data_IF_773833435378
#
_entry.id   IF_773833435378
#
_cell.length_a   1.000
_cell.length_b   1.000
_cell.length_c   1.000
_cell.angle_alpha   90.00
_cell.angle_beta   90.00
_cell.angle_gamma   90.00
#
_symmetry.space_group_name_H-M   'P 1'
#
loop_
_entity.id
_entity.type
_entity.pdbx_description
1 polymer ?
#
# COMPACT_ATOMS: atom_id res chain seq x y z
N UNK A 1 -7.97 -18.57 9.43
CA UNK A 1 -7.32 -18.65 8.01
C UNK A 1 -6.05 -17.67 8.49
N UNK A 2 -5.87 -16.12 9.49
CA UNK A 2 -5.12 -15.55 9.76
C UNK A 2 -3.69 -16.66 10.85
N UNK A 3 -4.34 -17.33 11.78
CA UNK A 3 -3.77 -18.35 12.64
C UNK A 3 -2.53 -18.99 11.90
N UNK A 4 -2.55 -19.21 10.54
CA UNK A 4 -1.31 -19.93 9.44
C UNK A 4 -0.48 -19.34 9.16
N UNK A 5 -0.97 -17.69 9.31
CA UNK A 5 0.10 -16.71 8.55
C UNK A 5 0.86 -15.85 9.29
N UNK A 6 0.56 -15.71 10.66
CA UNK A 6 1.43 -15.04 11.48
C UNK A 6 1.81 -15.74 12.85
N UNK A 7 2.89 -15.49 12.99
CA UNK A 7 4.05 -16.46 14.16
C UNK A 7 3.22 -16.65 15.14
N UNK A 8 2.09 -15.61 15.68
CA UNK A 8 1.49 -15.08 17.13
C UNK A 8 0.39 -14.86 16.44
N UNK A 9 -0.97 -15.66 16.85
CA UNK A 9 -1.93 -14.68 16.24
C UNK A 9 -3.14 -15.98 17.82
N UNK A 10 -3.85 -14.84 18.73
CA UNK A 10 -4.32 -15.50 19.85
C UNK A 10 -5.37 -14.30 19.87
N UNK A 11 -6.92 -14.63 21.17
CA UNK A 11 -7.66 -14.00 21.66
C UNK A 11 -6.47 -12.81 22.67
N UNK A 12 -6.66 -11.88 22.84
CA UNK A 12 -6.25 -10.71 23.48
C UNK A 12 -6.70 -10.79 25.11
N UNK A 13 -5.66 -11.10 26.14
CA UNK A 13 -5.75 -11.89 27.38
C UNK A 13 -6.77 -9.99 27.76
N UNK A 14 -7.59 -10.20 29.17
CA UNK A 14 -8.02 -9.33 30.14
C UNK A 14 -6.83 -8.17 30.12
N UNK A 15 -5.64 -8.45 30.13
CA UNK A 15 -4.50 -7.07 30.16
C UNK A 15 -4.07 -6.64 29.56
N UNK A 16 -3.84 -7.38 28.26
CA UNK A 16 -3.56 -6.71 27.13
C UNK A 16 -4.84 -5.65 26.73
N UNK A 17 -5.91 -6.20 26.50
CA UNK A 17 -7.50 -5.45 26.89
C UNK A 17 -7.12 -4.00 27.24
N UNK A 18 -6.78 -3.96 28.80
CA UNK A 18 -6.38 -2.84 29.62
C UNK A 18 -5.62 -2.25 28.99
N UNK A 19 -4.41 -2.48 28.00
CA UNK A 19 -3.37 -1.16 27.57
C UNK A 19 -4.02 -0.03 26.49
N UNK A 20 -4.91 -0.27 26.61
CA UNK A 20 -5.94 0.52 25.84
C UNK A 20 -7.18 1.05 26.79
N UNK A 21 -7.02 2.44 26.55
CA UNK A 21 -8.19 2.77 27.53
C UNK A 21 -9.60 2.69 26.68
N UNK A 22 -10.70 3.00 27.31
CA UNK A 22 -11.90 2.38 27.03
C UNK A 22 -12.49 1.20 27.11
N UNK A 23 -13.73 0.82 26.85
CA UNK A 23 -14.42 -0.65 27.56
C UNK A 23 -14.45 -1.17 26.04
N UNK A 24 -13.15 -1.89 26.18
CA UNK A 24 -12.79 -2.97 25.13
C UNK A 24 -13.18 -4.60 25.79
N UNK A 25 -14.05 -5.12 24.92
CA UNK A 25 -14.59 -6.62 25.54
C UNK A 25 -13.78 -7.58 24.52
N UNK A 26 -13.33 -7.06 23.27
CA UNK A 26 -12.85 -8.29 22.67
C UNK A 26 -11.48 -7.72 21.99
N UNK A 27 -10.91 -8.23 21.53
CA UNK A 27 -9.53 -7.82 20.82
C UNK A 27 -8.57 -9.30 20.80
N UNK A 28 -7.68 -9.43 19.59
CA UNK A 28 -6.40 -10.51 18.96
C UNK A 28 -5.26 -9.53 19.15
N UNK A 29 -4.41 -10.33 20.01
CA UNK A 29 -2.81 -9.88 19.79
C UNK A 29 -2.32 -11.34 18.53
N UNK A 30 -1.64 -10.23 18.37
CA UNK A 30 -0.56 -10.96 16.94
C UNK A 30 0.75 -10.44 16.50
N UNK A 31 1.58 -11.15 15.89
CA UNK A 31 2.84 -10.35 15.71
C UNK A 31 3.00 -10.57 14.05
N UNK A 32 2.88 -9.17 13.79
CA UNK A 32 3.65 -9.03 12.28
C UNK A 32 4.59 -8.34 12.14
N UNK A 33 5.25 -8.26 10.94
CA UNK A 33 5.73 -7.25 10.12
C UNK A 33 5.63 -6.15 10.03
N UNK A 34 6.53 -4.90 10.26
CA UNK A 34 6.17 -3.54 9.64
C UNK A 34 7.04 -3.06 8.70
N UNK A 35 6.72 -2.69 7.38
CA UNK A 35 7.36 -2.05 6.23
C UNK A 35 7.79 -0.53 6.45
N UNK A 36 8.80 0.11 6.43
CA UNK A 36 8.90 1.52 6.52
C UNK A 36 9.12 1.53 4.62
N UNK A 37 8.10 1.85 3.94
CA UNK A 37 8.67 2.44 2.40
C UNK A 37 9.72 3.59 2.77
N UNK A 38 10.22 4.14 3.23
CA UNK A 38 11.47 5.39 2.86
C UNK A 38 12.36 4.41 3.14
N UNK A 39 12.86 3.59 3.65
CA UNK A 39 13.67 2.61 3.93
C UNK A 39 13.78 1.37 2.49
N UNK A 40 12.80 0.36 2.29
CA UNK A 40 12.26 -0.75 1.81
C UNK A 40 12.67 -0.17 0.19
N UNK A 41 12.54 0.91 0.01
CA UNK A 41 12.13 1.49 -1.88
C UNK A 41 13.28 1.43 -2.65
N UNK A 42 14.45 2.32 -1.63
CA UNK A 42 15.54 2.41 -1.80
C UNK A 42 16.44 0.92 -1.65
N UNK A 43 16.73 0.41 -0.90
CA UNK A 43 16.71 -1.16 -0.69
C UNK A 43 16.69 -1.95 -2.00
N UNK A 44 14.88 -1.70 -2.34
CA UNK A 44 14.66 -2.16 -3.74
C UNK A 44 15.12 -2.68 -4.55
N UNK A 45 14.93 -1.04 -5.32
CA UNK A 45 15.42 -0.03 -6.26
C UNK A 45 17.17 -0.74 -6.25
N UNK A 46 17.94 -0.85 -5.54
CA UNK A 46 19.50 -1.14 -5.48
C UNK A 46 19.45 -2.55 -5.67
N UNK A 47 18.96 -3.60 -4.84
CA UNK A 47 18.55 -5.32 -5.38
C UNK A 47 18.22 -4.88 -7.01
N UNK A 48 17.32 -4.32 -7.52
CA UNK A 48 16.94 -4.64 -8.95
C UNK A 48 18.21 -3.75 -9.83
N UNK A 49 18.78 -2.88 -9.14
CA UNK A 49 19.87 -2.45 -10.13
C UNK A 49 21.56 -3.05 -10.16
N UNK A 50 21.55 -4.06 -9.38
CA UNK A 50 22.65 -4.97 -9.04
C UNK A 50 22.13 -6.22 -9.97
N UNK A 51 20.85 -6.39 -9.90
CA UNK A 51 20.58 -7.38 -10.80
C UNK A 51 20.66 -7.10 -12.10
N UNK A 52 21.43 -5.92 -12.54
CA UNK A 52 21.59 -5.67 -14.16
C UNK A 52 20.03 -4.55 -14.64
N UNK A 53 19.03 -4.28 -14.06
CA UNK A 53 18.52 -3.68 -13.95
C UNK A 53 18.46 -2.08 -14.48
N UNK A 54 17.54 -1.21 -15.38
CA UNK A 54 18.45 0.38 -15.49
C UNK A 54 16.91 0.94 -14.67
N UNK A 55 17.06 1.87 -14.39
CA UNK A 55 16.46 3.03 -13.97
C UNK A 55 15.85 3.79 -14.46
N UNK A 56 14.82 4.20 -14.96
CA UNK A 56 14.95 5.53 -16.65
C UNK A 56 13.88 6.12 -15.72
N UNK A 57 13.83 7.84 -16.16
CA UNK A 57 12.70 8.55 -15.74
C UNK A 57 11.99 9.13 -17.06
N UNK A 58 11.02 8.90 -17.38
CA UNK A 58 10.17 8.94 -18.41
C UNK A 58 8.62 9.25 -18.13
N UNK A 59 7.87 10.26 -19.19
CA UNK A 59 6.05 10.58 -18.40
C UNK A 59 5.87 9.47 -19.92
N UNK A 60 4.75 8.71 -19.56
CA UNK A 60 3.78 8.09 -20.37
C UNK A 60 2.55 8.90 -20.97
N UNK A 61 1.99 9.15 -21.72
CA UNK A 61 0.86 8.99 -21.74
C UNK A 61 -0.22 7.82 -22.52
N UNK A 62 0.67 6.81 -22.79
CA UNK A 62 0.06 6.02 -23.37
C UNK A 62 0.83 4.58 -23.15
N UNK A 63 0.58 3.29 -22.88
CA UNK A 63 1.20 2.20 -22.82
C UNK A 63 1.77 1.95 -23.96
N UNK A 64 1.26 1.96 -25.30
CA UNK A 64 1.80 1.90 -26.35
C UNK A 64 2.76 2.44 -26.88
N UNK A 65 3.42 3.39 -26.21
CA UNK A 65 4.59 4.09 -26.11
C UNK A 65 5.52 3.44 -26.29
N UNK A 66 5.72 2.25 -25.61
CA UNK A 66 6.66 1.09 -25.09
C UNK A 66 6.34 0.10 -26.29
N UNK A 67 5.44 -0.07 -27.09
CA UNK A 67 5.52 -1.27 -27.99
C UNK A 67 6.79 -1.56 -28.81
N UNK A 68 7.80 -0.70 -29.15
CA UNK A 68 8.94 -0.39 -30.18
C UNK A 68 10.04 -1.17 -29.31
N UNK A 69 10.08 -0.96 -28.37
CA UNK A 69 11.20 -0.77 -27.45
C UNK A 69 11.31 -1.83 -26.14
N UNK A 70 10.04 -2.66 -26.14
CA UNK A 70 9.71 -3.95 -25.02
C UNK A 70 9.51 -4.83 -25.66
N UNK A 71 9.37 -6.22 -25.39
CA UNK A 71 8.73 -7.09 -25.43
C UNK A 71 7.08 -7.80 -24.82
N UNK A 72 7.31 -6.99 -23.36
CA UNK A 72 6.82 -7.23 -22.43
C UNK A 72 6.44 -6.23 -21.25
N UNK A 73 5.52 -5.02 -21.12
CA UNK A 73 4.99 -4.51 -20.14
C UNK A 73 4.35 -4.37 -19.01
N UNK A 74 5.38 -4.50 -17.76
CA UNK A 74 4.31 -4.45 -16.35
C UNK A 74 3.85 -3.57 -15.61
N UNK A 75 2.71 -3.26 -16.03
CA UNK A 75 1.80 -2.39 -15.81
C UNK A 75 1.35 -2.02 -14.02
N UNK A 76 2.37 -1.46 -13.90
CA UNK A 76 2.39 -1.21 -11.86
C UNK A 76 2.16 0.87 -11.42
N UNK A 77 1.39 0.94 -12.48
CA UNK A 77 1.60 2.46 -12.19
C UNK A 77 0.90 3.32 -11.31
N UNK A 78 -0.15 1.84 -10.56
CA UNK A 78 -1.08 2.74 -9.77
C UNK A 78 -2.32 3.46 -9.92
N UNK A 79 -2.12 4.72 -9.63
CA UNK A 79 -3.28 5.07 -9.60
C UNK A 79 -3.31 6.41 -11.32
N UNK A 80 -1.73 5.58 -11.70
CA UNK A 80 -1.67 6.23 -13.19
C UNK A 80 -2.34 5.54 -13.92
N UNK A 81 -2.90 4.40 -13.73
CA UNK A 81 -3.53 3.20 -14.37
C UNK A 81 -5.02 4.01 -14.77
N UNK A 82 -5.38 4.55 -13.64
CA UNK A 82 -7.16 5.13 -14.29
C UNK A 82 -7.05 6.12 -16.12
N UNK A 83 -5.79 6.62 -15.99
CA UNK A 83 -5.43 7.41 -17.32
C UNK A 83 -5.01 6.64 -17.86
N UNK A 84 -3.94 5.58 -17.88
CA UNK A 84 -3.29 4.96 -19.01
C UNK A 84 -3.90 3.82 -19.47
N UNK A 85 -4.81 3.87 -18.60
CA UNK A 85 -5.79 2.58 -19.00
C UNK A 85 -7.35 2.51 -18.93
N UNK A 86 -7.44 3.84 -19.06
CA UNK A 86 -9.32 4.76 -18.91
C UNK A 86 -9.68 4.17 -17.46
N UNK A 87 -9.21 3.22 -16.85
CA UNK A 87 -9.70 2.31 -15.96
C UNK A 87 -10.22 2.99 -14.67
N UNK A 88 -11.95 2.92 -14.64
CA UNK A 88 -12.88 3.79 -14.25
C UNK A 88 -13.02 3.24 -12.83
N UNK A 89 -12.85 2.03 -12.89
CA UNK A 89 -12.82 1.67 -11.37
C UNK A 89 -11.97 1.37 -10.60
N UNK A 90 -10.59 2.39 -10.99
CA UNK A 90 -10.11 3.07 -9.77
C UNK A 90 -10.38 4.34 -9.46
N UNK A 91 -10.75 4.32 -7.97
CA UNK A 91 -10.90 5.41 -7.19
C UNK A 91 -9.81 5.77 -6.04
N UNK A 92 -9.96 6.77 -5.79
CA UNK A 92 -9.27 7.31 -4.64
C UNK A 92 -9.67 7.14 -3.18
N UNK A 93 -9.06 6.60 -2.55
CA UNK A 93 -9.42 6.72 -0.68
C UNK A 93 -8.05 7.29 -0.30
N UNK A 94 -8.74 8.48 -0.14
CA UNK A 94 -7.66 9.23 0.76
C UNK A 94 -7.55 9.03 2.19
N UNK A 95 -6.56 8.74 2.85
CA UNK A 95 -5.65 9.02 4.10
C UNK A 95 -5.04 9.91 4.38
N UNK A 96 -5.44 10.43 6.03
CA UNK A 96 -4.17 11.41 6.59
C UNK A 96 -3.87 10.64 7.94
N UNK A 97 -2.48 10.23 8.45
CA UNK A 97 -1.82 10.30 9.32
C UNK A 97 -1.15 11.53 9.81
N UNK A 98 -0.41 11.36 11.12
CA UNK A 98 -0.18 12.02 12.40
C UNK A 98 1.84 11.10 12.32
N UNK A 99 2.77 11.87 12.15
CA UNK A 99 3.93 11.37 12.64
C UNK A 99 4.40 11.83 13.78
N UNK A 100 4.39 10.92 15.02
CA UNK A 100 5.32 11.42 16.20
C UNK A 100 5.90 11.03 17.04
N UNK A 101 7.16 11.74 17.84
CA UNK A 101 7.71 10.82 18.69
C UNK A 101 7.23 10.51 19.47
N UNK A 102 7.29 9.07 19.84
CA UNK A 102 6.69 8.52 20.99
C UNK A 102 7.65 6.79 21.04
N UNK A 103 8.86 7.78 21.47
CA UNK A 103 9.52 6.06 21.55
C UNK A 103 9.77 4.83 21.98
N UNK A 104 8.41 5.15 23.17
CA UNK A 104 8.10 4.26 24.47
C UNK A 104 6.96 3.10 23.69
N UNK A 105 6.54 3.58 22.87
CA UNK A 105 4.96 2.67 22.00
C UNK A 105 6.26 2.06 21.59
N UNK A 106 6.00 0.57 22.18
CA UNK A 106 6.59 -0.68 21.00
C UNK A 106 5.59 -1.74 20.31
N UNK A 107 4.17 -1.38 20.96
CA UNK A 107 3.06 -2.30 19.95
C UNK A 107 2.56 -1.80 19.29
N UNK A 108 1.67 -2.64 18.24
CA UNK A 108 0.83 -1.40 17.30
C UNK A 108 -0.55 -1.74 17.90
N UNK A 109 -1.04 -0.42 17.64
CA UNK A 109 -2.92 -0.46 17.87
C UNK A 109 -3.88 -0.65 16.88
N UNK A 110 -5.02 -1.29 16.54
CA UNK A 110 -5.87 -1.26 15.58
C UNK A 110 -7.06 -1.16 16.22
N UNK A 111 -7.96 -0.25 16.01
CA UNK A 111 -8.87 -0.04 16.89
C UNK A 111 -10.23 0.37 15.94
N UNK A 112 -11.26 1.19 16.39
CA UNK A 112 -12.76 1.17 15.91
C UNK A 112 -12.31 2.45 15.04
N UNK A 113 -12.98 3.02 14.18
CA UNK A 113 -13.04 4.50 13.83
C UNK A 113 -12.06 4.87 12.60
N UNK A 114 -11.23 3.57 11.86
CA UNK A 114 -9.79 3.41 11.20
C UNK A 114 -8.63 4.03 12.37
N UNK A 115 -8.64 4.19 13.48
CA UNK A 115 -7.93 4.25 14.72
C UNK A 115 -7.32 2.90 14.78
N UNK A 116 -5.34 3.65 14.06
CA UNK A 116 -4.66 2.80 14.56
C UNK A 116 -3.13 3.38 14.80
N UNK A 117 -2.03 3.07 15.58
CA UNK A 117 -1.31 3.44 16.46
C UNK A 117 0.14 2.82 15.87
N UNK A 118 0.67 2.68 14.87
CA UNK A 118 2.12 1.74 14.52
C UNK A 118 3.16 2.61 14.87
N UNK A 119 3.71 1.81 15.61
CA UNK A 119 5.48 2.08 16.18
C UNK A 119 6.18 1.28 14.46
N UNK A 120 7.09 2.94 13.88
CA UNK A 120 8.17 2.44 13.32
C UNK A 120 9.44 3.01 13.58
N UNK A 121 10.38 3.13 12.27
CA UNK A 121 11.59 3.00 12.99
C UNK A 121 11.92 4.11 13.42
N UNK A 122 11.66 5.56 13.41
CA UNK A 122 12.06 6.38 13.31
C UNK A 122 10.90 7.24 14.31
N UNK A 123 10.15 7.17 14.15
CA UNK A 123 7.89 7.86 14.66
C UNK A 123 7.14 6.99 14.95
N UNK A 124 6.84 7.49 15.76
CA UNK A 124 5.03 6.51 15.90
C UNK A 124 4.02 6.64 14.64
N UNK A 125 3.27 6.22 13.98
CA UNK A 125 1.91 6.64 13.20
C UNK A 125 0.91 6.91 13.79
N UNK A 126 0.21 7.68 14.01
CA UNK A 126 -1.39 7.46 14.49
C UNK A 126 -2.13 7.93 13.02
N UNK A 127 -3.23 6.92 12.89
CA UNK A 127 -4.12 7.56 12.17
C UNK A 127 -4.91 6.89 12.40
N UNK A 128 -6.32 6.90 11.72
CA UNK A 128 -6.14 7.55 10.01
C UNK A 128 -7.84 8.36 9.75
N UNK A 129 -7.72 8.45 8.63
CA UNK A 129 -9.33 8.62 7.46
C UNK A 129 -9.46 7.58 6.72
N UNK A 130 -10.18 7.41 6.59
CA UNK A 130 -10.77 6.75 4.85
C UNK A 130 -11.89 7.55 4.02
N UNK A 131 -11.77 8.66 2.62
CA UNK A 131 -12.55 8.95 2.40
C UNK A 131 -12.46 9.27 1.03
N UNK A 132 -13.30 8.12 0.42
CA UNK A 132 -13.74 7.53 -0.61
C UNK A 132 -13.96 8.67 -1.61
N UNK A 133 -13.17 8.87 -2.65
CA UNK A 133 -13.30 9.32 -4.11
C UNK A 133 -12.66 11.14 -4.11
N UNK A 134 -12.11 10.80 -2.76
CA UNK A 134 -11.45 12.05 -2.29
C UNK A 134 -9.65 12.20 -2.69
N UNK A 135 -9.53 13.77 -3.99
CA UNK A 135 -8.52 13.90 -4.78
C UNK A 135 -7.20 14.47 -4.04
N UNK A 136 -8.37 15.17 -2.64
CA UNK A 136 -7.33 16.20 -1.98
C UNK A 136 -6.28 15.64 -1.16
N UNK A 137 -5.10 16.87 -1.74
CA UNK A 137 -3.54 16.12 -1.09
C UNK A 137 -3.36 16.75 0.05
N UNK A 138 -4.46 17.65 0.43
CA UNK A 138 -3.92 19.06 1.43
C UNK A 138 -4.27 18.32 2.90
N UNK A 139 -3.44 18.78 3.48
CA UNK A 139 -3.69 18.57 5.02
C UNK A 139 -5.09 19.13 5.34
N UNK A 140 -6.16 18.20 6.15
CA UNK A 140 -7.02 18.41 6.56
C UNK A 140 -7.00 18.77 8.30
N UNK A 141 -7.02 20.25 8.84
CA UNK A 141 -7.10 20.26 10.27
C UNK A 141 -7.99 19.33 11.42
N UNK A 142 -9.09 19.06 10.27
CA UNK A 142 -10.63 18.97 11.15
C UNK A 142 -10.09 17.04 11.25
N UNK A 143 -9.37 16.47 10.11
CA UNK A 143 -8.98 15.15 10.23
C UNK A 143 -7.61 14.77 11.19
N UNK A 144 -6.64 15.88 11.28
CA UNK A 144 -5.43 15.71 12.51
C UNK A 144 -6.13 16.01 13.54
N UNK A 145 -7.32 16.52 13.90
CA UNK A 145 -7.75 17.05 15.33
C UNK A 145 -8.58 15.26 15.72
N UNK A 146 -9.19 14.83 14.83
CA UNK A 146 -10.36 13.83 15.04
C UNK A 146 -9.06 12.47 15.10
N UNK A 147 -8.03 12.37 14.07
CA UNK A 147 -6.96 11.70 14.94
C UNK A 147 -6.33 11.75 15.78
N UNK A 148 -5.98 12.34 16.13
CA UNK A 148 -5.34 13.12 17.51
C UNK A 148 -6.17 12.72 19.18
N UNK A 149 -7.56 12.89 18.71
CA UNK A 149 -8.65 12.53 19.78
C UNK A 149 -8.60 11.62 19.79
N UNK A 150 -9.64 10.79 19.27
CA UNK A 150 -9.32 9.24 19.13
C UNK A 150 -7.85 8.04 19.58
N UNK A 151 -6.66 8.58 18.97
CA UNK A 151 -5.25 8.08 19.55
C UNK A 151 -5.20 8.26 20.88
N UNK A 152 -5.62 9.42 21.43
CA UNK A 152 -5.11 10.18 22.44
C UNK A 152 -5.88 9.50 23.49
N UNK A 153 -7.51 9.46 23.13
CA UNK A 153 -8.34 9.04 24.18
C UNK A 153 -7.46 7.32 24.01
N UNK A 154 -7.54 6.22 23.04
CA UNK A 154 -6.84 4.95 23.40
C UNK A 154 -5.83 4.89 24.05
N UNK A 155 -4.70 5.42 23.80
CA UNK A 155 -3.64 6.03 24.47
C UNK A 155 -2.97 7.36 25.08
N UNK A 156 -2.83 7.24 26.18
CA UNK A 156 -3.04 8.90 26.43
C UNK A 156 -1.95 9.49 27.02
N UNK A 157 -0.84 8.18 27.05
CA UNK A 157 1.07 8.53 26.57
C UNK A 157 1.23 9.43 25.64
N UNK A 158 0.50 9.22 25.09
CA UNK A 158 1.11 10.13 23.50
C UNK A 158 0.39 11.51 23.64
N UNK A 159 -0.42 11.72 24.64
CA UNK A 159 -0.74 13.61 24.63
C UNK A 159 0.76 14.57 24.87
N UNK A 160 1.63 13.78 25.21
CA UNK A 160 3.22 14.43 25.18
C UNK A 160 3.93 14.21 24.17
N UNK A 161 3.36 13.65 23.26
CA UNK A 161 4.32 12.80 21.68
C UNK A 161 4.65 14.29 21.11
N UNK A 162 5.70 14.86 20.53
CA UNK A 162 6.12 15.90 19.80
C UNK A 162 5.25 15.22 18.23
N UNK A 163 4.96 16.01 17.69
CA UNK A 163 4.43 15.83 15.96
C UNK A 163 5.70 16.62 15.59
N UNK A 164 5.76 15.37 14.55
CA UNK A 164 6.88 15.38 13.56
C UNK A 164 6.60 16.02 12.42
N UNK A 165 5.28 15.93 11.67
CA UNK A 165 5.38 15.99 10.42
C UNK A 165 3.69 15.30 10.11
N UNK A 166 2.71 15.59 9.71
CA UNK A 166 1.14 15.41 9.22
C UNK A 166 1.27 14.49 7.59
N UNK A 167 0.76 14.10 7.07
CA UNK A 167 1.23 13.43 5.60
C UNK A 167 -0.27 13.01 5.22
N UNK A 168 -0.69 13.51 3.65
CA UNK A 168 -1.62 12.95 3.38
C UNK A 168 -1.50 11.61 1.72
N UNK A 169 -2.47 11.11 1.70
CA UNK A 169 -1.93 9.53 0.82
C UNK A 169 -3.33 9.42 0.12
N UNK A 170 -3.42 8.89 -1.15
CA UNK A 170 -4.53 8.53 -2.37
C UNK A 170 -4.18 6.86 -2.15
N UNK A 171 -5.19 6.21 -1.56
CA UNK A 171 -4.75 4.85 -2.14
C UNK A 171 -5.37 4.23 -3.05
N UNK A 172 -4.57 3.90 -4.05
CA UNK A 172 -5.14 3.17 -5.69
C UNK A 172 -6.17 2.10 -5.02
N UNK A 173 -7.11 2.28 -4.58
CA UNK A 173 -8.52 1.67 -4.74
C UNK A 173 -9.21 0.92 -6.09
N UNK A 174 -9.13 -0.56 -6.34
CA UNK A 174 -10.17 -1.08 -7.01
C UNK A 174 -10.96 -2.27 -6.58
N UNK A 175 -12.05 -2.36 -6.91
CA UNK A 175 -12.96 -3.26 -6.38
C UNK A 175 -12.29 -5.04 -6.38
N UNK A 176 -11.82 -5.06 -7.43
CA UNK A 176 -10.91 -6.17 -7.21
C UNK A 176 -9.18 -5.79 -8.26
N UNK A 177 -7.98 -6.12 -7.39
CA UNK A 177 -7.15 -5.89 -7.99
C UNK A 177 -6.95 -6.57 -8.83
N UNK A 178 -6.45 -5.58 -9.80
CA UNK A 178 -5.71 -6.29 -11.26
C UNK A 178 -4.60 -6.49 -11.64
N UNK A 179 -4.46 -7.97 -11.67
CA UNK A 179 -3.24 -9.27 -12.02
C UNK A 179 -3.80 -9.74 -13.21
N UNK A 180 -3.86 -9.48 -14.36
CA UNK A 180 -4.06 -9.86 -15.84
C UNK A 180 -3.07 -9.69 -16.72
N UNK A 181 -3.29 -10.43 -17.78
CA UNK A 181 -2.19 -10.44 -19.05
C UNK A 181 -3.49 -9.50 -20.24
N UNK A 182 -2.89 -8.50 -20.75
CA UNK A 182 -3.51 -7.97 -21.93
C UNK A 182 -2.65 -8.26 -23.12
N UNK A 183 -3.02 -8.18 -24.28
CA UNK A 183 -2.70 -7.63 -25.64
C UNK A 183 -3.01 -6.41 -26.44
N UNK A 184 -1.98 -4.78 -26.38
CA UNK A 184 -3.08 -4.20 -26.86
C UNK A 184 -2.38 -4.24 -28.43
N UNK A 185 -3.07 -3.54 -29.46
CA UNK A 185 -2.67 -3.87 -30.96
C UNK A 185 -2.62 -2.02 -31.33
N UNK A 186 -1.26 -1.50 -31.91
CA UNK A 186 -1.27 0.06 -32.46
C UNK A 186 -1.87 -0.10 -33.66
N UNK A 187 -2.21 1.17 -34.71
CA UNK A 187 -2.39 1.24 -35.38
C UNK A 187 -1.55 0.66 -36.73
N UNK A 188 -0.11 0.85 -36.43
CA UNK A 188 0.57 0.13 -37.22
C UNK A 188 0.14 -1.47 -37.25
N UNK A 189 -0.63 -2.15 -36.57
CA UNK A 189 -0.60 -3.69 -36.58
C UNK A 189 0.14 -4.60 -35.32
N UNK A 190 1.24 -3.74 -34.77
CA UNK A 190 2.03 -4.25 -34.02
C UNK A 190 1.30 -4.65 -32.35
N UNK A 191 1.37 -5.89 -31.94
CA UNK A 191 1.18 -5.92 -30.41
C UNK A 191 1.84 -6.02 -29.66
N UNK A 192 1.41 -5.55 -28.14
CA UNK A 192 2.17 -5.23 -27.23
C UNK A 192 1.65 -6.00 -26.05
N UNK A 193 2.64 -6.56 -25.42
CA UNK A 193 1.94 -7.69 -24.13
C UNK A 193 2.09 -6.88 -22.91
N UNK A 194 1.45 -6.81 -22.22
CA UNK A 194 0.85 -6.12 -21.18
C UNK A 194 0.54 -6.93 -19.95
N UNK A 195 1.25 -7.06 -18.76
CA UNK A 195 0.99 -7.51 -17.59
C UNK A 195 0.15 -6.65 -16.43
N UNK A 196 -0.91 -6.52 -16.08
CA UNK A 196 -1.18 -5.45 -15.13
C UNK A 196 -0.92 -5.61 -13.74
N UNK A 197 -0.53 -5.06 -13.27
CA UNK A 197 -0.62 -5.49 -11.68
C UNK A 197 -1.06 -4.14 -10.71
N UNK A 198 -1.73 -3.78 -10.77
CA UNK A 198 -2.23 -2.27 -9.80
C UNK A 198 -3.90 -2.42 -9.25
N UNK A 199 -3.90 -1.42 -8.38
CA UNK A 199 -5.52 -1.06 -7.78
C UNK A 199 -5.74 -1.89 -6.39
N UNK A 200 -4.27 -1.86 -5.89
CA UNK A 200 -4.58 -2.49 -4.40
C UNK A 200 -4.72 -1.95 -3.03
N UNK A 201 -5.27 -0.43 -3.44
CA UNK A 201 -5.77 -0.07 -2.10
C UNK A 201 -4.77 0.28 -1.03
N UNK A 202 -5.45 0.23 0.47
CA UNK A 202 -4.71 0.09 1.47
C UNK A 202 -3.99 -1.26 1.72
N UNK A 203 -3.76 -2.04 0.56
CA UNK A 203 -3.16 -3.46 1.43
C UNK A 203 -2.10 -3.97 0.59
N UNK A 204 -1.46 -2.67 -0.67
CA UNK A 204 -0.48 -2.97 -1.51
C UNK A 204 0.26 -3.46 -0.66
N UNK A 205 1.33 -3.15 0.35
CA UNK A 205 2.32 -3.40 0.69
C UNK A 205 2.21 -4.98 1.15
N UNK A 206 0.98 -5.09 1.94
CA UNK A 206 1.14 -6.38 2.61
C UNK A 206 0.54 -7.66 1.39
N UNK A 207 -0.01 -7.20 0.31
CA UNK A 207 0.09 -8.36 -0.84
C UNK A 207 0.96 -8.21 -2.01
N UNK A 208 2.07 -7.28 -1.96
CA UNK A 208 2.95 -7.02 -3.02
C UNK A 208 3.52 -8.73 -3.48
N UNK A 209 4.15 -9.13 -2.05
CA UNK A 209 4.64 -10.01 -2.67
C UNK A 209 4.12 -11.32 -3.47
N UNK A 210 2.65 -11.62 -3.07
CA UNK A 210 1.89 -12.12 -4.36
C UNK A 210 1.32 -12.06 -5.42
N UNK A 211 1.34 -10.76 -5.37
CA UNK A 211 0.77 -10.08 -6.40
C UNK A 211 2.03 -9.69 -7.54
N UNK A 212 3.41 -9.79 -6.89
CA UNK A 212 4.34 -10.00 -8.19
C UNK A 212 4.54 -11.11 -8.78
N UNK A 213 4.60 -11.94 -7.51
CA UNK A 213 5.09 -14.15 -7.84
C UNK A 213 3.89 -14.40 -9.13
N UNK A 214 2.68 -13.35 -9.31
CA UNK A 214 1.87 -13.63 -9.80
C UNK A 214 1.94 -13.46 -11.22
N UNK A 215 2.41 -11.93 -11.19
CA UNK A 215 2.07 -11.56 -12.55
C UNK A 215 3.79 -11.78 -13.01
N UNK A 216 5.14 -12.19 -12.89
CA UNK A 216 5.49 -12.56 -12.97
C UNK A 216 5.12 -14.12 -13.97
N UNK A 217 4.58 -15.22 -12.81
CA UNK A 217 3.97 -15.77 -13.80
C UNK A 217 3.40 -15.81 -14.94
N UNK A 218 2.40 -14.91 -15.24
CA UNK A 218 1.88 -14.10 -16.39
C UNK A 218 2.66 -13.77 -17.28
N UNK A 219 3.83 -13.02 -16.86
CA UNK A 219 4.99 -12.79 -17.95
C UNK A 219 5.54 -14.22 -18.62
N UNK A 220 5.59 -14.89 -17.91
CA UNK A 220 6.66 -16.26 -18.42
C UNK A 220 5.40 -17.10 -19.71
N UNK A 221 4.30 -16.86 -18.66
CA UNK A 221 3.28 -17.76 -19.89
C UNK A 221 2.83 -17.21 -21.48
N UNK A 222 3.08 -15.85 -21.07
CA UNK A 222 3.36 -14.47 -22.79
C UNK A 222 4.77 -15.55 -23.30
N UNK A 223 5.75 -15.67 -22.65
CA UNK A 223 6.50 -16.23 -23.69
C UNK A 223 6.72 -17.67 -23.77
N UNK A 224 5.60 -18.54 -23.23
CA UNK A 224 5.60 -19.91 -24.16
C UNK A 224 4.74 -19.69 -24.98
N UNK A 225 3.65 -18.89 -25.19
CA UNK A 225 3.04 -18.79 -26.24
C UNK A 225 3.21 -18.69 -27.39
N UNK A 226 4.77 -17.79 -27.54
CA UNK A 226 5.52 -17.42 -28.70
C UNK A 226 5.92 -18.82 -29.12
N UNK A 227 6.73 -19.81 -28.28
CA UNK A 227 6.88 -21.04 -28.74
C UNK A 227 5.64 -21.80 -29.99
N UNK A 228 5.70 -21.29 -31.05
CA UNK A 228 5.43 -22.33 -32.23
C UNK A 228 6.76 -23.23 -32.22
N UNK A 229 6.33 -24.65 -31.88
CA UNK A 229 6.84 -25.78 -33.06
C UNK A 229 6.10 -25.62 -34.26
#
# INVERSE_FOLDING_TARGET
>A
FLEHLLPVYRRATEDELKLCQGDWKYGSFFTTCVTESRLFLPYAAKKFTNAGGIITYHHLDALTQLADSYDVVVNCSGFGAKELCIDHHLVPIRGQVIKVRAPWIKMAFYGDYDTYIIPGFEAVTLGGCRQFDSYNTEICRYDSMAIKKRCYDMLPSLKKAKVIREMVGLRPHRAVVRVEAEFLTKESGKKLKIVHNYGHGGYGVTTAPGTAKYAVKLVRDLFTCNSKL
#
